data_IF_857348045483
#
_entry.id   IF_857348045483
#
_cell.length_a   1.000
_cell.length_b   1.000
_cell.length_c   1.000
_cell.angle_alpha   90.00
_cell.angle_beta   90.00
_cell.angle_gamma   90.00
#
_symmetry.space_group_name_H-M   'P 1'
#
loop_
_entity.id
_entity.type
_entity.pdbx_description
1 polymer ?
#
# COMPACT_ATOMS: atom_id res chain seq x y z
N UNK A 1 5.96 -10.48 -16.74
CA UNK A 1 6.28 -9.22 -16.97
C UNK A 1 6.12 -8.40 -15.86
N UNK A 2 7.81 -7.36 -15.89
CA UNK A 2 7.81 -6.73 -15.17
C UNK A 2 6.82 -5.28 -15.48
N UNK A 3 6.21 -4.83 -14.40
CA UNK A 3 5.75 -3.94 -14.50
C UNK A 3 6.29 -2.57 -14.59
N UNK A 4 5.65 -1.60 -15.32
CA UNK A 4 6.91 -0.42 -15.89
C UNK A 4 7.01 1.00 -14.90
N UNK A 5 8.01 1.37 -14.58
CA UNK A 5 8.95 1.88 -13.50
C UNK A 5 7.65 3.17 -13.42
N UNK A 6 7.02 3.45 -14.12
CA UNK A 6 5.87 4.65 -14.65
C UNK A 6 4.55 4.47 -13.45
N UNK A 7 3.88 2.92 -13.41
CA UNK A 7 3.07 2.16 -13.19
C UNK A 7 3.56 2.02 -11.30
N UNK A 8 4.64 1.42 -11.45
CA UNK A 8 4.89 1.43 -9.72
C UNK A 8 4.88 3.06 -9.15
N UNK A 9 5.50 4.05 -9.43
CA UNK A 9 5.29 5.33 -8.96
C UNK A 9 4.04 6.13 -8.71
N UNK A 10 3.26 5.37 -10.18
CA UNK A 10 1.82 5.89 -9.81
C UNK A 10 1.17 4.83 -8.48
N UNK A 11 1.56 3.74 -8.32
CA UNK A 11 1.01 2.77 -6.95
C UNK A 11 1.20 3.55 -6.05
N UNK A 12 2.78 3.74 -5.91
CA UNK A 12 3.47 5.04 -4.84
C UNK A 12 2.46 6.57 -4.29
N UNK A 13 2.35 6.85 -5.10
CA UNK A 13 0.98 7.40 -5.34
C UNK A 13 -0.04 7.69 -4.31
N UNK A 14 -0.86 6.57 -4.93
CA UNK A 14 -2.04 6.14 -4.55
C UNK A 14 -1.84 5.97 -3.21
N UNK A 15 -0.54 5.01 -3.06
CA UNK A 15 -0.67 4.94 -1.51
C UNK A 15 -0.12 5.92 -0.60
N UNK A 16 0.37 7.11 -0.59
CA UNK A 16 0.67 7.76 -0.12
C UNK A 16 -0.50 8.67 0.14
N UNK A 17 -1.22 8.80 -0.59
CA UNK A 17 -2.64 9.17 -0.78
C UNK A 17 -3.76 8.87 -0.10
N UNK A 18 -3.76 7.13 -0.16
CA UNK A 18 -4.81 6.74 0.57
C UNK A 18 -4.12 6.44 1.98
N UNK A 19 -2.88 6.19 2.99
CA UNK A 19 -2.27 6.81 3.93
C UNK A 19 -2.33 7.94 4.62
N UNK A 20 -2.07 8.72 3.74
CA UNK A 20 -2.96 10.15 4.25
C UNK A 20 -4.25 10.14 4.64
N UNK A 21 -5.30 10.13 3.77
CA UNK A 21 -6.63 10.06 4.10
C UNK A 21 -6.96 9.24 5.43
N UNK A 22 -6.11 8.27 6.18
CA UNK A 22 -6.32 7.16 7.28
C UNK A 22 -5.30 8.01 8.39
N UNK A 23 -4.63 9.05 7.80
CA UNK A 23 -4.07 9.63 9.28
C UNK A 23 -2.88 9.27 9.18
N UNK A 24 -2.21 8.22 8.92
CA UNK A 24 -0.78 7.39 8.70
C UNK A 24 -0.14 8.41 7.78
N UNK A 25 0.30 9.96 7.77
CA UNK A 25 1.58 10.76 7.25
C UNK A 25 2.92 10.58 7.18
N UNK A 26 3.84 10.88 6.34
CA UNK A 26 5.03 10.79 6.88
C UNK A 26 5.77 10.43 7.78
N UNK A 27 5.35 11.33 8.65
CA UNK A 27 5.71 11.80 10.02
C UNK A 27 5.68 10.49 11.03
N UNK A 28 4.21 9.57 10.47
CA UNK A 28 3.83 8.48 11.31
C UNK A 28 4.99 7.79 11.18
N UNK A 29 5.06 7.37 12.74
CA UNK A 29 6.54 5.80 12.65
C UNK A 29 6.17 4.70 12.20
N UNK A 30 4.66 4.08 11.68
CA UNK A 30 4.56 3.41 11.06
C UNK A 30 4.35 3.44 9.51
N UNK A 31 4.51 4.62 8.99
CA UNK A 31 4.43 5.01 7.10
C UNK A 31 5.44 4.16 6.43
N UNK A 32 6.51 4.25 7.03
CA UNK A 32 7.41 3.41 6.08
C UNK A 32 7.13 1.76 6.22
N UNK A 33 6.51 1.33 7.45
CA UNK A 33 6.27 -0.07 7.22
C UNK A 33 4.89 -0.52 6.58
N UNK A 34 3.51 0.51 6.70
CA UNK A 34 2.51 0.42 5.69
C UNK A 34 2.53 0.55 4.55
N UNK A 35 3.56 1.87 4.19
CA UNK A 35 3.86 1.54 2.58
C UNK A 35 4.20 0.70 2.00
N UNK A 36 5.41 0.40 2.70
CA UNK A 36 6.21 -0.88 2.00
C UNK A 36 5.02 -2.02 2.30
N UNK A 37 4.61 -2.38 2.90
CA UNK A 37 3.41 -3.71 2.89
C UNK A 37 2.26 -2.98 2.00
N UNK A 38 1.50 -2.27 1.71
CA UNK A 38 0.73 -1.79 0.49
C UNK A 38 1.66 -2.28 -0.53
N UNK A 39 2.78 -1.73 -0.81
CA UNK A 39 3.15 -1.92 -2.19
C UNK A 39 3.30 -3.53 -2.52
N UNK A 40 3.87 -4.15 -1.70
CA UNK A 40 4.26 -5.59 -1.60
C UNK A 40 2.79 -5.98 -2.01
N UNK A 41 1.88 -6.19 -1.08
CA UNK A 41 0.75 -6.72 -1.38
C UNK A 41 -0.16 -6.39 -2.69
N UNK A 42 -0.15 -5.36 -2.96
CA UNK A 42 -0.46 -4.55 -4.12
C UNK A 42 0.19 -5.11 -5.24
N UNK A 43 1.41 -5.28 -5.50
CA UNK A 43 1.93 -6.13 -6.50
C UNK A 43 1.66 -7.30 -6.90
N UNK A 44 1.48 -7.97 -5.54
CA UNK A 44 1.28 -9.48 -6.21
C UNK A 44 -0.08 -9.49 -6.81
N UNK A 45 -1.22 -8.59 -6.43
CA UNK A 45 -2.20 -8.39 -6.96
C UNK A 45 -2.55 -7.79 -8.16
N UNK A 46 -1.52 -6.94 -8.50
CA UNK A 46 -1.80 -6.62 -10.00
C UNK A 46 -0.58 -7.30 -10.96
N UNK A 47 -0.37 -8.24 -10.57
CA UNK A 47 0.39 -9.28 -11.09
C UNK A 47 -0.18 -10.08 -12.29
N UNK A 48 -1.49 -10.44 -11.56
CA UNK A 48 -2.77 -11.19 -11.91
C UNK A 48 -3.59 -10.50 -13.01
N UNK A 49 -3.72 -9.23 -13.52
CA UNK A 49 -4.39 -8.69 -14.19
C UNK A 49 -3.30 -8.51 -15.43
N UNK A 50 -4.02 -9.75 -16.05
CA UNK A 50 -3.65 -9.92 -17.56
C UNK A 50 -3.67 -8.73 -18.66
N UNK A 51 -4.69 -7.67 -18.68
CA UNK A 51 -4.93 -6.48 -19.13
C UNK A 51 -4.33 -4.92 -18.53
N UNK A 52 -3.68 -4.03 -19.27
CA UNK A 52 -3.62 -2.69 -18.26
C UNK A 52 -4.56 -1.68 -18.29
N UNK A 53 -5.82 -2.04 -19.44
CA UNK A 53 -7.11 -1.31 -19.60
C UNK A 53 -7.82 -0.78 -17.64
N UNK A 54 -7.90 0.00 -17.94
CA UNK A 54 -8.25 0.20 -15.93
C UNK A 54 -7.76 0.09 -15.05
N UNK A 55 -6.34 0.15 -15.37
CA UNK A 55 -4.93 -0.38 -14.55
C UNK A 55 -5.09 0.57 -13.09
N UNK A 56 -5.55 1.70 -13.48
CA UNK A 56 -5.19 2.76 -12.62
C UNK A 56 -6.43 2.74 -11.39
N UNK A 57 -7.32 2.51 -12.14
CA UNK A 57 -8.61 2.46 -11.26
C UNK A 57 -8.83 0.94 -10.44
N UNK A 58 -8.05 -0.22 -10.92
CA UNK A 58 -7.93 -1.34 -10.44
C UNK A 58 -6.81 -1.10 -8.99
N UNK A 59 -5.61 -0.31 -9.72
CA UNK A 59 -4.46 0.01 -8.18
C UNK A 59 -4.78 0.61 -7.38
N UNK A 60 -6.16 1.45 -7.43
CA UNK A 60 -7.17 2.35 -6.11
C UNK A 60 -7.73 1.09 -5.60
N UNK A 61 -8.56 0.24 -6.05
CA UNK A 61 -9.42 -0.75 -5.98
C UNK A 61 -8.46 -1.56 -4.67
N UNK A 62 -7.42 -2.29 -5.49
CA UNK A 62 -6.67 -2.99 -4.48
C UNK A 62 -5.90 -2.36 -3.20
N UNK A 63 -5.46 -0.57 -3.50
CA UNK A 63 -4.72 -0.17 -2.36
C UNK A 63 -5.97 -0.20 -1.23
N UNK A 64 -6.89 0.00 -1.72
CA UNK A 64 -8.34 0.84 -0.81
C UNK A 64 -8.98 -0.36 -0.02
N UNK A 65 -9.10 -1.48 -0.77
CA UNK A 65 -9.29 -2.60 -0.02
C UNK A 65 -7.85 -3.70 1.15
N UNK A 66 -7.34 -2.99 1.10
CA UNK A 66 -6.18 -3.78 1.86
C UNK A 66 -5.56 -2.14 2.88
N UNK A 67 -5.59 -0.85 2.96
CA UNK A 67 -4.82 -0.26 3.71
C UNK A 67 -5.61 -0.30 5.17
N UNK A 68 -7.09 -0.75 5.26
CA UNK A 68 -7.35 -0.75 6.94
C UNK A 68 -7.02 -2.22 7.36
N UNK A 69 -6.29 -2.98 6.43
CA UNK A 69 -5.90 -4.88 7.44
C UNK A 69 -4.52 -4.55 7.84
N UNK A 70 -3.47 -3.60 6.85
CA UNK A 70 -2.23 -3.58 6.97
C UNK A 70 -2.21 -1.90 8.25
N UNK A 71 -3.10 -1.18 8.00
CA UNK A 71 -2.79 0.11 9.09
C UNK A 71 -3.22 -1.10 10.24
N UNK A 72 -4.09 -1.89 10.73
CA UNK A 72 -3.91 -2.82 12.21
C UNK A 72 -3.43 -3.48 12.06
N UNK A 73 -2.63 -4.13 11.01
CA UNK A 73 -1.46 -4.99 11.08
C UNK A 73 -0.04 -4.43 11.50
N UNK A 74 0.14 -3.15 10.91
CA UNK A 74 1.13 -2.52 11.88
C UNK A 74 0.79 -1.37 12.88
N UNK A 75 -0.33 -1.29 13.12
CA UNK A 75 -0.63 -0.59 14.71
C UNK A 75 -0.32 -1.95 15.74
N UNK A 76 -0.55 -3.06 15.41
CA UNK A 76 -0.18 -4.22 16.29
C UNK A 76 0.84 -4.61 16.49
N UNK A 77 1.69 -4.69 14.90
CA UNK A 77 3.64 -4.77 15.32
C UNK A 77 3.79 -3.62 16.35
N UNK A 78 3.38 -2.55 16.15
CA UNK A 78 4.05 -1.35 16.71
C UNK A 78 3.95 -1.17 18.30
N UNK A 79 2.87 -1.81 18.83
CA UNK A 79 2.48 -2.43 20.48
C UNK A 79 3.31 -3.39 20.70
N UNK A 80 3.74 -4.48 19.71
CA UNK A 80 4.51 -5.33 20.37
C UNK A 80 5.71 -5.49 20.23
N UNK A 81 6.55 -3.86 20.14
CA UNK A 81 7.93 -3.58 19.44
C UNK A 81 7.99 -2.73 20.69
N UNK A 82 7.34 -2.63 22.29
CA UNK A 82 7.25 -1.79 23.43
C UNK A 82 7.72 -2.99 24.43
N UNK A 83 7.98 -4.80 24.36
CA UNK A 83 7.57 -5.52 24.61
C UNK A 83 9.48 -6.10 25.04
N UNK A 84 10.15 -5.97 24.36
CA UNK A 84 11.78 -6.51 23.94
C UNK A 84 12.77 -5.50 24.52
#
# INVERSE_FOLDING_TARGET
MKRSERHKQKLKRIIDNVLSEKGVNQANKMYAACSRNLFNVSMVLLKTLTTSRNLTEEMKTVVYSQVTQIINLEVRRCGLSVIT
#
